data_IF_699555509372
#
_entry.id   IF_699555509372
#
_cell.length_a   1.000
_cell.length_b   1.000
_cell.length_c   1.000
_cell.angle_alpha   90.00
_cell.angle_beta   90.00
_cell.angle_gamma   90.00
#
_symmetry.space_group_name_H-M   'P 1'
#
loop_
_entity.id
_entity.type
_entity.pdbx_description
1 polymer ?
#
# COMPACT_ATOMS: atom_id res chain seq x y z
N UNK A 1 6.02 5.95 9.36
CA UNK A 1 5.06 4.91 9.48
C UNK A 1 5.75 3.63 8.32
N UNK A 2 4.90 2.51 8.96
CA UNK A 2 5.33 0.91 8.36
C UNK A 2 4.08 0.46 7.88
N UNK A 3 3.71 0.66 7.20
CA UNK A 3 2.37 0.33 6.62
C UNK A 3 1.86 -1.28 6.76
N UNK A 4 3.23 -2.41 6.00
CA UNK A 4 3.06 -3.89 6.47
C UNK A 4 2.45 -4.23 8.58
N UNK A 5 2.56 -2.60 8.97
CA UNK A 5 1.86 -3.04 11.04
C UNK A 5 0.84 -2.84 11.09
N UNK A 6 -0.37 -2.72 9.92
CA UNK A 6 -1.25 -2.37 9.73
C UNK A 6 -2.39 -3.08 9.10
N UNK A 7 -2.05 -4.19 8.45
CA UNK A 7 -2.44 -5.47 7.55
C UNK A 7 -3.85 -5.77 8.73
N UNK A 8 -3.14 -6.21 9.89
CA UNK A 8 -4.16 -6.83 11.28
C UNK A 8 -5.04 -5.91 11.35
N UNK A 9 -5.17 -4.83 11.37
CA UNK A 9 -6.30 -3.58 11.65
C UNK A 9 -7.43 -3.68 10.57
N UNK A 10 -6.83 -4.01 9.24
CA UNK A 10 -7.66 -4.24 7.99
C UNK A 10 -8.23 -4.82 7.20
N UNK A 11 -7.41 -6.38 7.55
CA UNK A 11 -7.89 -7.55 7.28
C UNK A 11 -7.87 -8.89 8.52
N UNK A 12 -8.99 -8.80 8.99
CA UNK A 12 -8.94 -9.75 10.17
C UNK A 12 -9.59 -11.02 9.56
N UNK A 13 -10.37 -11.24 8.20
CA UNK A 13 -10.41 -12.15 7.51
C UNK A 13 -9.69 -12.49 6.36
N UNK A 14 -10.31 -13.72 5.48
CA UNK A 14 -10.19 -13.90 4.14
C UNK A 14 -11.38 -12.91 3.30
N UNK A 15 -12.55 -12.46 3.40
CA UNK A 15 -13.55 -11.41 2.81
C UNK A 15 -13.25 -10.55 2.81
N UNK A 16 -12.12 -9.81 4.34
CA UNK A 16 -11.48 -8.73 4.39
C UNK A 16 -10.70 -8.08 3.25
N UNK A 17 -9.66 -9.37 3.07
CA UNK A 17 -8.91 -9.30 2.14
C UNK A 17 -9.22 -9.22 0.75
N UNK A 18 -10.33 -10.23 0.08
CA UNK A 18 -11.07 -10.39 -0.79
C UNK A 18 -11.21 -8.88 -1.11
N UNK A 19 -12.23 -8.10 -0.03
CA UNK A 19 -12.19 -6.49 -0.89
C UNK A 19 -11.47 -5.39 -0.85
N UNK A 20 -10.51 -5.85 -0.55
CA UNK A 20 -9.16 -4.64 -0.74
C UNK A 20 -9.02 -4.90 -1.77
N UNK A 21 -9.15 -3.48 -2.62
CA UNK A 21 -8.28 -3.12 -3.73
C UNK A 21 -6.90 -2.53 -4.24
N UNK A 22 -7.20 -0.89 -4.48
CA UNK A 22 -5.66 -0.25 -4.41
C UNK A 22 -5.32 0.42 -3.40
N UNK A 23 -3.94 0.38 -2.72
CA UNK A 23 -3.71 1.15 -1.54
C UNK A 23 -2.68 2.15 -1.81
N UNK A 24 -2.94 3.81 -1.75
CA UNK A 24 -1.81 4.91 -1.94
C UNK A 24 -1.37 5.12 -0.83
N UNK A 25 -0.76 5.52 -0.58
CA UNK A 25 0.47 5.84 0.51
C UNK A 25 1.30 7.07 -0.04
N UNK A 26 1.82 8.02 0.57
CA UNK A 26 3.03 9.10 0.28
C UNK A 26 3.65 9.06 1.71
N UNK A 27 5.17 8.90 1.46
CA UNK A 27 5.98 9.26 2.73
C UNK A 27 6.15 10.31 3.37
N UNK A 28 6.60 9.99 4.77
CA UNK A 28 6.23 11.32 5.72
C UNK A 28 7.38 12.28 5.07
N UNK A 29 8.61 12.17 4.73
CA UNK A 29 9.16 13.16 4.18
C UNK A 29 8.47 13.71 2.80
N UNK A 30 8.17 13.47 1.55
CA UNK A 30 7.51 13.78 0.55
C UNK A 30 6.47 14.64 1.23
N UNK A 31 5.19 14.30 2.29
CA UNK A 31 4.31 15.10 2.90
C UNK A 31 5.07 16.15 3.89
N UNK A 32 6.13 16.28 4.66
CA UNK A 32 6.79 17.63 5.09
C UNK A 32 6.95 18.40 3.54
N UNK A 33 7.86 17.78 2.85
CA UNK A 33 8.27 18.92 1.18
C UNK A 33 7.05 19.34 0.80
N UNK A 34 5.70 18.56 0.55
CA UNK A 34 4.29 19.07 0.37
C UNK A 34 3.74 20.35 0.69
N UNK A 35 3.72 20.10 1.79
CA UNK A 35 3.36 20.95 2.88
C UNK A 35 4.33 22.61 2.38
N UNK A 36 5.69 22.16 3.02
CA UNK A 36 6.20 23.16 2.75
C UNK A 36 6.30 23.98 1.31
N UNK A 37 6.14 22.87 0.48
CA UNK A 37 6.20 23.61 -0.89
C UNK A 37 4.54 24.61 -1.26
N UNK A 38 3.52 23.64 -0.84
CA UNK A 38 1.94 24.62 -0.37
C UNK A 38 2.33 25.38 0.22
N UNK A 39 2.83 25.64 1.25
CA UNK A 39 2.98 27.41 2.16
C UNK A 39 3.42 28.33 1.70
N UNK A 40 4.82 28.26 1.22
CA UNK A 40 5.67 28.63 0.03
C UNK A 40 4.31 29.42 -1.30
N UNK A 41 3.66 28.57 -1.99
CA UNK A 41 3.26 28.49 -3.24
C UNK A 41 1.19 28.77 -2.69
N UNK A 42 0.76 29.10 -2.16
CA UNK A 42 -0.22 29.06 -1.61
C UNK A 42 -1.45 29.00 -2.38
N UNK A 43 -2.10 28.32 -2.90
CA UNK A 43 -3.23 27.64 -3.43
C UNK A 43 -5.05 27.70 -2.72
N UNK A 44 -5.18 29.27 -2.95
CA UNK A 44 -6.86 29.30 -2.44
C UNK A 44 -7.67 28.60 -2.83
N UNK A 45 -8.37 28.31 -1.92
CA UNK A 45 -9.74 27.29 -2.59
C UNK A 45 -9.78 26.36 -3.65
N UNK A 46 -8.12 25.96 -3.26
CA UNK A 46 -7.70 24.46 -3.81
C UNK A 46 -7.75 23.09 -2.67
N UNK A 47 -8.37 22.06 -3.16
CA UNK A 47 -7.85 21.23 -2.62
C UNK A 47 -6.70 19.79 -3.09
N UNK A 48 -5.62 19.40 -2.65
CA UNK A 48 -5.15 18.86 -4.10
C UNK A 48 -4.73 17.50 -2.98
N UNK A 49 -5.16 16.47 -4.45
CA UNK A 49 -4.24 15.04 -3.55
C UNK A 49 -2.98 14.42 -3.88
N UNK A 50 -2.32 14.02 -2.40
CA UNK A 50 -1.29 13.82 -2.48
C UNK A 50 -1.17 12.02 -2.22
N UNK A 51 -0.47 11.71 -3.38
CA UNK A 51 0.63 9.99 -3.16
C UNK A 51 1.90 10.44 -3.80
N UNK A 52 2.62 9.40 -3.84
CA UNK A 52 3.65 8.88 -3.85
C UNK A 52 3.97 8.35 -5.54
N UNK A 53 3.09 8.68 -6.31
CA UNK A 53 2.34 8.16 -7.88
C UNK A 53 2.47 7.14 -7.91
N UNK A 54 2.74 6.03 -6.89
CA UNK A 54 1.76 3.95 -7.02
C UNK A 54 0.55 4.42 -7.15
N UNK A 55 0.42 3.05 -7.38
CA UNK A 55 -0.87 2.63 -7.32
C UNK A 55 -0.53 1.08 -6.74
N UNK A 56 -0.71 0.96 -5.33
CA UNK A 56 -0.21 -1.11 -4.70
C UNK A 56 -1.72 -1.37 -4.78
N UNK A 57 -1.20 -2.53 -4.73
CA UNK A 57 -2.13 -4.09 -4.57
C UNK A 57 -2.35 -4.54 -3.45
N UNK A 58 -3.38 -4.38 -2.84
CA UNK A 58 -3.16 -4.61 -1.07
C UNK A 58 -2.59 -6.52 -0.85
N UNK A 59 -2.84 -7.54 -2.34
CA UNK A 59 -2.77 -8.57 -2.26
C UNK A 59 -1.40 -8.99 -2.51
N UNK A 60 -0.44 -8.07 -3.60
CA UNK A 60 0.68 -7.86 -3.56
C UNK A 60 1.56 -7.89 -2.93
N UNK A 61 1.22 -6.70 -1.42
CA UNK A 61 2.07 -6.29 -0.52
C UNK A 61 1.32 -7.19 0.28
N UNK A 62 0.59 -7.43 0.64
CA UNK A 62 -0.03 -8.81 1.81
C UNK A 62 1.15 -10.35 1.55
N UNK A 63 0.84 -10.67 0.46
CA UNK A 63 2.05 -11.61 -0.29
C UNK A 63 3.52 -11.03 0.36
N UNK A 64 3.79 -10.58 0.07
CA UNK A 64 5.49 -10.03 -0.11
C UNK A 64 5.57 -9.89 1.30
N UNK A 65 4.61 -9.04 2.29
CA UNK A 65 5.18 -9.12 3.66
C UNK A 65 4.85 -10.12 4.18
N UNK A 66 4.13 -10.76 4.30
CA UNK A 66 3.96 -11.99 4.83
C UNK A 66 5.08 -13.33 4.37
N UNK A 67 5.65 -13.41 3.34
CA UNK A 67 6.54 -13.87 2.93
C UNK A 67 7.86 -13.57 3.76
N UNK A 68 8.14 -11.96 4.14
CA UNK A 68 8.92 -11.31 4.28
C UNK A 68 9.00 -11.66 5.91
N UNK A 69 8.03 -12.03 6.98
CA UNK A 69 8.09 -12.16 8.10
C UNK A 69 7.89 -13.82 7.93
N UNK A 70 7.80 -14.54 7.62
CA UNK A 70 7.80 -15.84 7.22
C UNK A 70 9.43 -16.33 7.02
N UNK A 71 10.20 -15.19 6.81
CA UNK A 71 11.47 -15.69 6.28
C UNK A 71 12.07 -15.11 7.76
N UNK A 72 11.74 -14.66 8.42
CA UNK A 72 12.76 -13.52 9.58
C UNK A 72 12.79 -14.50 10.56
N UNK A 73 13.83 -14.95 11.37
CA UNK A 73 14.52 -15.48 12.13
C UNK A 73 13.19 -15.88 13.45
N UNK A 74 13.49 -16.74 14.05
CA UNK A 74 12.01 -17.48 14.89
C UNK A 74 12.29 -16.87 15.89
N UNK A 75 13.03 -15.68 16.74
CA UNK A 75 13.30 -15.15 17.84
C UNK A 75 12.69 -14.40 17.63
N UNK A 76 12.39 -13.48 16.20
CA UNK A 76 11.77 -12.16 16.06
C UNK A 76 10.30 -11.85 16.28
N UNK A 77 9.55 -13.36 16.08
CA UNK A 77 8.22 -13.58 16.24
C UNK A 77 7.89 -14.47 16.02
N UNK A 78 6.50 -13.94 17.28
CA UNK A 78 5.58 -15.06 17.71
C UNK A 78 5.44 -16.22 16.74
N UNK A 79 5.07 -17.27 17.56
CA UNK A 79 4.57 -18.61 17.47
C UNK A 79 3.01 -17.90 16.08
N UNK A 80 2.02 -17.50 16.98
CA UNK A 80 1.45 -16.62 16.62
C UNK A 80 1.11 -15.71 15.54
N UNK A 81 1.82 -15.11 15.52
CA UNK A 81 1.79 -13.96 14.53
C UNK A 81 2.41 -14.87 13.11
N UNK A 82 3.39 -15.99 13.23
CA UNK A 82 3.83 -16.67 12.10
C UNK A 82 2.99 -17.56 11.78
N UNK A 83 1.62 -18.31 12.02
CA UNK A 83 0.72 -18.68 11.86
C UNK A 83 -0.64 -17.81 10.78
N UNK A 84 -0.32 -16.48 11.67
CA UNK A 84 -1.02 -15.70 11.15
C UNK A 84 -0.70 -14.66 9.65
N UNK A 85 0.86 -15.14 9.90
CA UNK A 85 1.06 -14.74 8.30
C UNK A 85 1.11 -15.96 7.09
N UNK A 86 1.17 -17.20 7.73
CA UNK A 86 0.65 -18.02 6.84
C UNK A 86 -0.93 -18.23 6.33
N UNK A 87 -1.50 -17.78 6.99
CA UNK A 87 -3.11 -17.78 7.04
C UNK A 87 -3.07 -16.71 6.17
N UNK A 88 -2.59 -15.61 6.05
CA UNK A 88 -2.61 -14.20 4.63
C UNK A 88 -2.08 -14.89 3.48
N UNK A 89 -0.64 -15.86 3.31
CA UNK A 89 -0.01 -16.48 2.29
C UNK A 89 -1.18 -16.73 1.65
N UNK A 90 -1.62 -18.00 2.49
CA UNK A 90 -2.62 -18.97 2.21
C UNK A 90 -3.67 -18.40 1.32
N UNK A 91 -4.84 -17.39 2.12
CA UNK A 91 -5.53 -16.48 1.80
C UNK A 91 -5.43 -15.72 0.15
N UNK A 92 -3.88 -15.55 -0.10
CA UNK A 92 -4.32 -14.61 -1.36
C UNK A 92 -3.84 -15.80 -2.31
N UNK A 93 -3.36 -16.66 -2.49
CA UNK A 93 -3.12 -17.80 -3.16
C UNK A 93 -4.59 -18.86 -3.33
N UNK A 94 -5.76 -18.87 -2.52
CA UNK A 94 -7.06 -19.27 -2.66
C UNK A 94 -7.97 -17.94 -3.25
N UNK A 95 -7.82 -16.82 -3.22
CA UNK A 95 -8.54 -15.86 -3.57
C UNK A 95 -8.08 -15.57 -5.42
N UNK A 96 -6.60 -15.43 -5.47
CA UNK A 96 -6.07 -15.59 -7.08
C UNK A 96 -6.87 -16.70 -7.69
N UNK A 97 -7.17 -18.07 -7.51
CA UNK A 97 -8.14 -19.36 -7.63
C UNK A 97 -9.37 -19.16 -7.85
N UNK A 98 -10.06 -18.59 -6.84
CA UNK A 98 -11.34 -18.29 -6.78
C UNK A 98 -11.79 -16.98 -7.82
N UNK A 99 -10.71 -15.91 -7.96
CA UNK A 99 -11.02 -14.61 -8.79
C UNK A 99 -10.50 -15.01 -10.16
N UNK A 100 -9.39 -15.61 -10.70
CA UNK A 100 -9.18 -16.01 -11.91
C UNK A 100 -7.94 -15.15 -12.21
N UNK A 101 -7.42 -14.82 -11.15
CA UNK A 101 -6.18 -13.54 -11.02
C UNK A 101 -5.31 -14.39 -11.44
N UNK A 102 -4.47 -14.61 -12.58
CA UNK A 102 -2.94 -15.24 -12.93
C UNK A 102 -2.02 -14.29 -12.42
N UNK A 103 -2.16 -13.25 -12.03
CA UNK A 103 -0.66 -13.16 -11.59
C UNK A 103 -0.62 -11.82 -10.76
N UNK A 104 -0.10 -11.34 -9.40
CA UNK A 104 0.46 -10.30 -8.88
C UNK A 104 1.34 -9.08 -9.01
N UNK A 105 1.46 -8.15 -9.06
CA UNK A 105 -0.04 -7.18 -8.67
C UNK A 105 -1.32 -7.12 -10.32
N UNK A 106 -2.27 -7.47 -9.69
CA UNK A 106 -3.84 -7.08 -9.93
C UNK A 106 -3.34 -6.04 -11.18
N UNK A 107 -4.39 -6.10 -12.22
CA UNK A 107 -4.21 -5.07 -13.10
C UNK A 107 -4.81 -3.70 -12.28
N UNK A 108 -4.56 -2.38 -12.99
CA UNK A 108 -4.80 -1.44 -12.11
C UNK A 108 -6.50 -1.31 -12.63
N UNK A 109 -6.76 -1.36 -12.99
CA UNK A 109 -8.17 -1.64 -13.61
C UNK A 109 -9.21 -2.64 -12.75
N UNK A 110 -8.71 -3.65 -12.10
CA UNK A 110 -9.31 -4.30 -11.17
C UNK A 110 -9.06 -3.96 -9.80
N UNK A 111 -8.20 -2.91 -9.39
CA UNK A 111 -8.33 -3.13 -7.88
C UNK A 111 -8.73 -1.77 -7.36
N UNK A 112 -9.79 -1.16 -8.20
CA UNK A 112 -10.56 -0.01 -8.10
C UNK A 112 -10.34 1.43 -8.36
N UNK A 113 -10.41 2.09 -7.33
CA UNK A 113 -10.55 3.59 -7.08
C UNK A 113 -8.81 4.14 -6.55
N UNK A 114 -8.68 4.53 -8.16
CA UNK A 114 -7.12 4.92 -8.06
C UNK A 114 -6.72 6.70 -8.14
N UNK A 115 -5.79 6.89 -7.13
CA UNK A 115 -6.02 8.81 -7.44
C UNK A 115 -4.16 9.15 -8.27
N UNK A 116 -4.50 10.06 -8.81
CA UNK A 116 -3.75 10.68 -9.61
C UNK A 116 -3.20 11.68 -8.81
N UNK A 117 -2.00 11.96 -8.53
CA UNK A 117 -0.82 12.62 -7.61
C UNK A 117 -0.13 13.78 -7.98
N UNK A 118 -0.15 13.60 -9.73
CA UNK A 118 0.86 14.83 -10.89
C UNK A 118 0.09 16.22 -10.74
N UNK A 119 -0.99 16.35 -10.50
CA UNK A 119 -1.52 17.62 -10.78
C UNK A 119 -0.80 18.57 -9.33
N UNK A 120 -0.71 17.92 -8.37
CA UNK A 120 -0.02 18.70 -6.95
C UNK A 120 1.50 18.59 -7.37
N UNK A 121 2.33 17.64 -7.91
CA UNK A 121 3.82 17.55 -8.31
C UNK A 121 3.95 18.95 -8.78
N UNK A 122 3.23 18.52 -9.93
CA UNK A 122 3.72 19.13 -11.92
C UNK A 122 3.52 20.49 -11.45
N UNK A 123 2.42 21.23 -10.32
CA UNK A 123 2.29 22.29 -10.10
C UNK A 123 3.28 23.50 -9.36
N UNK A 124 3.64 22.35 -8.12
CA UNK A 124 4.43 22.75 -7.09
C UNK A 124 5.87 22.72 -8.07
N UNK A 125 6.21 22.58 -8.96
CA UNK A 125 7.27 22.49 -9.33
C UNK A 125 8.48 21.21 -8.61
N UNK A 126 7.69 20.02 -7.95
CA UNK A 126 8.56 19.53 -7.14
C UNK A 126 7.97 18.07 -7.19
N UNK A 127 9.08 16.80 -7.35
CA UNK A 127 8.56 15.20 -7.53
C UNK A 127 8.51 14.74 -5.70
N UNK A 128 8.08 13.68 -6.06
CA UNK A 128 8.23 12.70 -4.66
C UNK A 128 9.99 11.91 -4.57
N UNK A 129 10.34 11.90 -3.77
CA UNK A 129 11.90 11.56 -3.51
C UNK A 129 12.09 10.43 -3.12
N UNK A 130 10.62 9.86 -1.82
CA UNK A 130 10.97 8.72 -1.49
C UNK A 130 10.57 7.80 -2.54
N UNK A 131 11.22 6.09 -2.78
CA UNK A 131 10.72 5.12 -3.49
C UNK A 131 9.38 4.67 -2.85
N UNK A 132 9.49 3.82 -3.52
CA UNK A 132 8.04 2.65 -3.21
C UNK A 132 8.44 1.89 -2.20
N UNK A 133 7.21 1.59 -1.20
CA UNK A 133 7.18 0.87 0.38
C UNK A 133 7.37 -0.75 -0.24
N UNK A 134 8.12 -0.94 1.03
CA UNK A 134 8.90 -2.35 0.85
C UNK A 134 8.30 -2.83 2.31
#
# INVERSE_FOLDING_TARGET
RQPRNWVHRVVASKDDLRAKGALHVVHGEDVARAVVALHRKFTPSKRWILCDMHVYDWWDLVQDWALQSLKAAPETVSEAEMARQSDLLAWVGELMVEGDVRALPRDTSSVGRRLDGRGFWAFMGIWPTQGRIR
#
